data_IF_797202471972
#
_entry.id   IF_797202471972
#
_cell.length_a   1.000
_cell.length_b   1.000
_cell.length_c   1.000
_cell.angle_alpha   90.00
_cell.angle_beta   90.00
_cell.angle_gamma   90.00
#
_symmetry.space_group_name_H-M   'P 1'
#
loop_
_entity.id
_entity.type
_entity.pdbx_description
1 polymer ?
#
# COMPACT_ATOMS: atom_id res chain seq x y z
N UNK A 1 -61.86 -15.77 37.81
CA UNK A 1 -63.15 -15.20 38.09
C UNK A 1 -63.27 -13.15 38.09
N UNK A 2 -64.09 -12.96 37.04
CA UNK A 2 -65.07 -11.53 37.17
C UNK A 2 -64.36 -10.69 38.04
N UNK A 3 -63.78 -9.56 37.93
CA UNK A 3 -64.16 -7.99 37.04
C UNK A 3 -64.89 -7.35 38.66
N UNK A 4 -64.29 -5.73 38.68
CA UNK A 4 -64.82 -4.54 38.95
C UNK A 4 -63.96 -3.68 38.85
N UNK A 5 -63.14 -2.16 38.65
CA UNK A 5 -64.07 -1.55 38.38
C UNK A 5 -64.70 -0.15 39.75
N UNK A 6 -63.21 0.49 39.71
CA UNK A 6 -64.38 1.78 40.57
C UNK A 6 -63.40 2.86 40.55
N UNK A 7 -63.73 4.29 39.79
CA UNK A 7 -63.70 5.30 39.37
C UNK A 7 -64.23 6.84 40.38
N UNK A 8 -63.17 7.31 41.28
CA UNK A 8 -63.65 8.70 41.59
C UNK A 8 -62.74 9.89 41.13
N UNK A 9 -62.74 10.73 40.88
CA UNK A 9 -63.34 12.00 40.90
C UNK A 9 -62.04 13.03 41.90
N UNK A 10 -61.50 13.58 41.50
CA UNK A 10 -61.67 15.20 40.45
C UNK A 10 -61.31 16.48 41.69
N UNK A 11 -60.27 17.49 41.35
CA UNK A 11 -60.15 18.76 41.56
C UNK A 11 -59.02 18.64 42.64
N UNK A 12 -58.16 19.52 42.89
CA UNK A 12 -58.02 21.05 42.55
C UNK A 12 -56.81 21.70 42.90
N UNK A 13 -56.02 22.36 42.36
CA UNK A 13 -55.72 24.13 41.56
C UNK A 13 -55.38 24.70 43.19
N UNK A 14 -53.96 24.78 42.36
CA UNK A 14 -52.91 26.33 42.88
C UNK A 14 -52.25 26.36 44.28
N UNK A 15 -51.18 26.30 44.21
CA UNK A 15 -50.48 27.41 44.42
C UNK A 15 -49.12 27.51 43.90
N UNK A 16 -48.85 28.51 43.12
CA UNK A 16 -48.19 29.08 41.85
C UNK A 16 -46.65 29.98 43.04
N UNK A 17 -45.06 29.36 43.23
CA UNK A 17 -43.96 30.41 43.39
C UNK A 17 -43.33 30.41 42.07
N UNK A 18 -43.12 31.26 41.57
CA UNK A 18 -42.42 32.04 39.68
C UNK A 18 -41.12 31.21 40.56
N UNK A 19 -39.71 31.27 40.59
CA UNK A 19 -38.72 31.98 39.94
C UNK A 19 -38.38 31.99 38.31
N UNK A 20 -38.52 33.12 37.42
CA UNK A 20 -38.32 33.40 36.59
C UNK A 20 -36.81 33.75 36.85
N UNK A 21 -34.91 33.47 36.67
CA UNK A 21 -34.35 34.25 36.35
C UNK A 21 -34.32 33.99 34.49
N UNK A 22 -34.00 35.09 34.30
CA UNK A 22 -33.51 35.49 32.75
C UNK A 22 -32.54 35.92 32.42
N UNK A 23 -32.19 34.89 30.91
CA UNK A 23 -30.84 34.79 30.11
C UNK A 23 -30.22 33.70 30.26
N UNK A 24 -29.90 33.15 28.97
CA UNK A 24 -29.38 33.83 27.35
C UNK A 24 -29.80 32.46 26.57
N UNK A 25 -30.45 33.00 25.43
CA UNK A 25 -30.47 31.61 24.88
C UNK A 25 -29.12 31.59 24.29
N UNK A 26 -28.47 29.87 24.28
CA UNK A 26 -27.53 29.88 23.51
C UNK A 26 -28.33 28.48 22.77
N UNK A 27 -28.17 28.88 21.62
CA UNK A 27 -29.00 27.33 20.61
C UNK A 27 -27.55 26.95 20.10
N UNK A 28 -27.22 25.76 21.12
CA UNK A 28 -26.27 24.13 20.87
C UNK A 28 -27.58 23.72 20.32
N UNK A 29 -27.02 23.65 18.73
CA UNK A 29 -28.06 22.30 18.25
C UNK A 29 -27.61 21.35 18.36
N UNK A 30 -27.26 20.24 19.87
CA UNK A 30 -27.32 19.05 19.81
C UNK A 30 -27.29 18.28 18.44
N UNK A 31 -26.18 18.08 17.93
CA UNK A 31 -26.52 17.04 16.68
C UNK A 31 -26.53 15.75 17.36
N UNK A 32 -27.97 15.11 16.85
CA UNK A 32 -28.36 13.49 17.24
C UNK A 32 -27.38 12.76 16.98
N UNK A 33 -26.59 12.64 17.78
CA UNK A 33 -25.52 11.06 17.74
C UNK A 33 -26.64 9.79 18.32
N UNK A 34 -26.95 9.43 16.73
CA UNK A 34 -27.64 8.19 16.96
C UNK A 34 -26.42 6.95 16.26
N UNK A 35 -26.50 5.93 16.13
CA UNK A 35 -26.14 5.01 15.24
C UNK A 35 -25.99 4.60 14.30
N UNK A 36 -27.19 5.30 13.20
CA UNK A 36 -26.87 4.86 12.07
C UNK A 36 -25.82 6.35 11.09
N UNK A 37 -26.50 7.32 12.13
CA UNK A 37 -25.70 8.78 11.65
C UNK A 37 -24.02 8.49 11.90
N UNK A 38 -23.73 8.17 13.18
CA UNK A 38 -22.07 7.44 13.27
C UNK A 38 -21.63 6.40 11.90
N UNK A 39 -22.48 5.47 11.19
CA UNK A 39 -22.07 5.15 10.38
C UNK A 39 -22.06 5.33 9.07
N UNK A 40 -22.85 6.41 8.92
CA UNK A 40 -22.94 7.08 7.52
C UNK A 40 -21.34 7.75 7.34
N UNK A 41 -21.09 8.68 8.79
CA UNK A 41 -20.47 9.76 8.94
C UNK A 41 -18.86 8.89 8.65
N UNK A 42 -18.64 7.72 9.16
CA UNK A 42 -17.55 6.62 8.96
C UNK A 42 -17.31 6.43 7.58
N UNK A 43 -18.81 6.28 6.68
CA UNK A 43 -17.88 5.87 5.20
C UNK A 43 -17.82 7.00 4.51
N UNK A 44 -18.67 8.31 4.57
CA UNK A 44 -18.37 9.75 4.50
C UNK A 44 -17.08 10.03 4.82
N UNK A 45 -16.40 9.83 6.02
CA UNK A 45 -15.28 10.21 6.37
C UNK A 45 -13.98 9.10 5.56
N UNK A 46 -14.51 7.86 5.49
CA UNK A 46 -13.39 6.94 4.70
C UNK A 46 -13.28 7.70 3.21
N UNK A 47 -14.18 8.03 2.42
CA UNK A 47 -14.57 8.20 0.84
C UNK A 47 -13.50 9.68 0.82
N UNK A 48 -13.61 10.77 1.83
CA UNK A 48 -12.95 12.11 1.34
C UNK A 48 -12.43 12.66 2.65
N UNK A 49 -12.26 12.43 3.14
CA UNK A 49 -11.26 12.81 4.48
C UNK A 49 -10.01 11.96 4.87
N UNK A 50 -9.94 10.65 4.56
CA UNK A 50 -8.92 9.40 4.83
C UNK A 50 -7.54 9.50 4.30
N UNK A 51 -8.01 10.63 2.87
CA UNK A 51 -6.34 11.19 2.22
C UNK A 51 -5.35 11.71 2.76
N UNK A 52 -6.06 12.69 4.17
CA UNK A 52 -4.70 13.65 4.66
C UNK A 52 -4.97 13.49 5.96
N UNK A 53 -6.19 12.86 6.72
CA UNK A 53 -6.27 12.51 8.47
C UNK A 53 -6.54 10.87 8.61
N UNK A 54 -6.21 10.68 9.56
CA UNK A 54 -6.50 9.74 10.39
C UNK A 54 -6.53 9.82 11.81
N UNK A 55 -6.40 8.74 12.61
CA UNK A 55 -7.11 8.93 14.01
C UNK A 55 -5.49 8.26 15.22
N UNK A 56 -4.47 8.36 14.37
CA UNK A 56 -2.98 7.72 15.57
C UNK A 56 -2.03 9.02 15.61
N UNK A 57 -2.25 9.40 14.19
CA UNK A 57 -0.73 9.92 14.12
C UNK A 57 -0.62 11.17 13.16
N UNK A 58 -0.03 12.86 13.27
CA UNK A 58 0.08 13.55 11.83
C UNK A 58 0.19 12.71 10.45
N UNK A 59 -0.70 13.42 9.77
CA UNK A 59 0.10 12.98 8.47
C UNK A 59 0.20 14.28 7.37
N UNK A 60 -0.66 14.91 6.17
CA UNK A 60 -1.10 15.48 5.23
C UNK A 60 -1.59 16.67 6.06
N UNK A 61 -2.61 16.11 7.14
CA UNK A 61 -3.48 16.89 7.99
C UNK A 61 -3.19 16.46 9.41
N UNK A 62 -3.35 16.79 10.78
CA UNK A 62 -3.41 17.02 11.59
C UNK A 62 -4.06 15.09 12.10
N UNK A 63 -4.26 14.36 12.84
CA UNK A 63 -4.62 13.54 13.06
C UNK A 63 -6.25 13.93 14.02
N UNK A 64 -6.94 13.00 13.83
CA UNK A 64 -8.07 13.59 14.42
C UNK A 64 -8.98 12.99 15.66
N UNK A 65 -8.38 12.18 16.31
CA UNK A 65 -8.95 11.29 17.37
C UNK A 65 -9.39 12.19 18.56
N UNK A 66 -10.18 12.42 18.82
CA UNK A 66 -11.04 13.37 19.96
C UNK A 66 -10.97 14.39 19.87
N UNK A 67 -10.24 15.07 17.96
CA UNK A 67 -10.63 15.93 17.92
C UNK A 67 -12.09 16.95 17.90
N UNK A 68 -13.18 16.22 18.29
CA UNK A 68 -14.50 16.78 18.82
C UNK A 68 -15.02 17.20 20.12
N UNK A 69 -13.72 16.62 21.14
CA UNK A 69 -13.33 16.86 22.76
C UNK A 69 -12.46 18.32 23.02
N UNK A 70 -11.59 18.04 21.42
CA UNK A 70 -10.85 19.65 22.17
C UNK A 70 -11.02 20.77 21.05
N UNK A 71 -11.81 20.90 19.84
CA UNK A 71 -12.47 21.93 19.05
C UNK A 71 -14.04 21.55 19.27
N UNK A 72 -14.48 23.25 19.05
CA UNK A 72 -15.88 23.09 19.58
C UNK A 72 -16.45 22.78 17.98
N UNK A 73 -17.69 22.21 18.05
CA UNK A 73 -18.58 21.50 16.98
C UNK A 73 -18.45 22.59 16.01
N UNK A 74 -19.25 23.41 15.65
CA UNK A 74 -19.15 24.62 15.15
C UNK A 74 -18.14 25.28 14.49
N UNK A 75 -16.96 24.89 14.90
CA UNK A 75 -15.74 25.32 14.15
C UNK A 75 -15.43 24.23 13.56
N UNK A 76 -15.33 22.94 14.11
CA UNK A 76 -15.24 22.14 12.66
C UNK A 76 -16.12 22.26 11.53
N UNK A 77 -17.16 22.31 11.70
CA UNK A 77 -18.71 22.44 10.72
C UNK A 77 -17.95 23.58 9.87
N UNK A 78 -17.58 24.92 9.93
CA UNK A 78 -17.62 25.45 9.39
C UNK A 78 -16.00 25.28 8.71
N UNK A 79 -14.97 24.86 9.21
CA UNK A 79 -13.79 24.67 8.88
C UNK A 79 -14.00 23.41 7.55
N UNK A 80 -14.51 22.24 7.79
CA UNK A 80 -14.99 21.33 7.30
C UNK A 80 -15.66 22.11 5.82
N UNK A 81 -16.60 23.16 5.81
CA UNK A 81 -17.15 23.55 4.94
C UNK A 81 -16.24 24.63 3.96
N UNK A 82 -15.39 25.31 4.60
CA UNK A 82 -14.52 26.39 3.99
C UNK A 82 -13.16 27.10 4.81
N UNK A 83 -12.42 25.87 4.59
CA UNK A 83 -11.38 26.40 5.44
C UNK A 83 -10.34 27.21 5.13
N UNK A 84 -10.91 27.64 3.64
CA UNK A 84 -9.89 29.19 3.38
C UNK A 84 -10.89 30.60 3.86
N UNK A 85 -11.63 30.47 3.80
CA UNK A 85 -12.64 31.35 4.33
C UNK A 85 -12.37 31.62 6.10
N UNK A 86 -11.84 30.34 6.87
CA UNK A 86 -11.88 30.87 8.22
C UNK A 86 -10.66 30.86 8.20
N UNK A 87 -9.28 30.63 7.76
CA UNK A 87 -7.99 31.13 7.09
C UNK A 87 -8.02 32.35 6.99
N UNK A 88 -8.81 33.00 5.94
CA UNK A 88 -8.78 34.97 5.78
C UNK A 88 -9.28 35.49 7.08
N UNK A 89 -10.28 35.06 7.56
CA UNK A 89 -11.01 35.58 8.47
C UNK A 89 -9.99 35.58 9.63
N UNK A 90 -8.91 35.32 10.01
CA UNK A 90 -7.50 35.77 10.50
C UNK A 90 -7.92 34.48 12.14
N UNK A 91 -8.48 33.45 11.33
CA UNK A 91 -8.47 32.38 12.95
C UNK A 91 -6.70 32.02 12.98
N UNK A 92 -7.02 32.07 14.63
CA UNK A 92 -5.46 31.78 14.59
C UNK A 92 -5.20 30.30 14.56
N UNK A 93 -6.21 29.21 15.43
CA UNK A 93 -5.89 27.94 14.95
C UNK A 93 -5.96 27.30 13.24
N UNK A 94 -6.79 28.16 12.49
CA UNK A 94 -6.78 27.99 11.77
C UNK A 94 -5.05 28.38 10.40
N UNK A 95 -4.38 28.93 11.29
CA UNK A 95 -3.15 29.88 10.62
C UNK A 95 -2.01 28.62 11.14
N UNK A 96 -2.23 28.41 12.32
CA UNK A 96 -1.49 27.58 13.08
C UNK A 96 -1.32 26.14 11.87
N UNK A 97 -2.68 25.61 11.45
CA UNK A 97 -2.68 24.40 11.05
C UNK A 97 -2.33 24.80 9.80
N UNK A 98 -2.01 25.94 8.80
CA UNK A 98 -2.00 26.26 7.83
C UNK A 98 0.01 26.42 7.46
N UNK A 99 0.37 26.86 8.48
CA UNK A 99 1.89 26.90 8.89
C UNK A 99 2.03 25.61 9.14
N UNK A 100 1.85 24.92 9.97
CA UNK A 100 2.59 23.44 10.47
C UNK A 100 2.34 22.64 9.34
N UNK A 101 0.98 22.18 8.16
CA UNK A 101 0.90 21.17 7.14
C UNK A 101 1.27 21.99 6.01
N UNK A 102 1.84 23.55 5.56
CA UNK A 102 1.94 23.38 4.20
C UNK A 102 0.69 23.28 3.20
N UNK A 103 -0.40 23.06 3.76
CA UNK A 103 -1.48 22.45 2.93
C UNK A 103 -2.82 23.09 3.35
N UNK A 104 -3.43 23.71 2.28
CA UNK A 104 -5.52 24.29 2.54
C UNK A 104 -5.96 22.86 2.28
N UNK A 105 -6.79 22.56 3.28
CA UNK A 105 -7.44 21.64 3.17
C UNK A 105 -8.64 22.19 2.11
N UNK A 106 -9.24 21.46 1.69
CA UNK A 106 -9.77 21.62 0.68
C UNK A 106 -11.41 22.04 0.87
N UNK A 107 -12.12 22.65 0.35
CA UNK A 107 -13.65 22.83 0.64
C UNK A 107 -14.52 21.41 0.36
N UNK A 108 -14.93 21.21 1.74
CA UNK A 108 -15.95 20.11 1.46
C UNK A 108 -17.87 20.48 1.32
N UNK A 109 -17.97 21.77 1.42
CA UNK A 109 -19.63 22.38 1.01
C UNK A 109 -20.30 21.26 -0.03
N UNK A 110 -19.50 20.88 -0.89
CA UNK A 110 -20.47 20.17 -1.96
C UNK A 110 -21.20 19.10 -1.08
N UNK A 111 -20.49 18.18 -0.19
CA UNK A 111 -20.97 17.23 0.63
C UNK A 111 -22.32 17.10 1.07
N UNK A 112 -22.80 18.82 0.70
CA UNK A 112 -24.16 18.64 1.66
C UNK A 112 -24.11 18.54 3.44
N UNK A 113 -25.25 19.27 3.58
CA UNK A 113 -25.25 19.40 5.15
C UNK A 113 -25.45 18.24 5.88
N UNK A 114 -26.32 17.15 5.34
CA UNK A 114 -26.52 16.17 6.30
C UNK A 114 -25.56 15.48 5.89
N UNK A 115 -24.31 15.19 5.21
CA UNK A 115 -23.20 14.48 5.24
C UNK A 115 -22.31 14.53 6.36
N UNK A 116 -22.21 16.40 5.98
CA UNK A 116 -21.30 17.09 7.33
C UNK A 116 -21.64 16.46 8.42
N UNK A 117 -22.83 16.78 9.02
CA UNK A 117 -23.06 16.85 10.27
C UNK A 117 -22.77 14.88 10.64
N UNK A 118 -23.38 13.88 9.82
CA UNK A 118 -22.96 12.57 9.86
C UNK A 118 -21.39 12.44 9.83
N UNK A 119 -20.79 13.17 9.39
CA UNK A 119 -18.80 13.07 9.45
C UNK A 119 -18.98 13.85 11.08
N UNK A 120 -19.32 14.52 11.47
CA UNK A 120 -19.03 15.60 12.94
C UNK A 120 -19.39 14.25 14.13
N UNK A 121 -20.35 14.06 13.60
CA UNK A 121 -20.95 12.57 14.43
C UNK A 121 -20.35 11.56 14.95
N UNK A 122 -19.51 11.14 13.68
CA UNK A 122 -18.40 9.88 13.54
C UNK A 122 -17.11 10.69 14.12
N UNK A 123 -16.70 11.45 14.41
CA UNK A 123 -15.80 12.84 14.69
C UNK A 123 -15.52 12.65 16.27
N UNK A 124 -17.52 12.53 17.12
CA UNK A 124 -17.68 12.90 18.15
C UNK A 124 -17.54 11.30 18.44
N UNK A 125 -17.81 10.36 17.90
CA UNK A 125 -17.28 9.00 18.27
C UNK A 125 -16.03 8.62 18.52
N UNK A 126 -15.66 9.19 18.16
CA UNK A 126 -13.96 8.92 18.19
C UNK A 126 -13.12 9.19 19.13
N UNK A 127 -12.78 8.71 20.39
CA UNK A 127 -12.67 8.98 21.47
C UNK A 127 -11.12 8.64 21.18
N UNK A 128 -10.44 9.44 22.00
CA UNK A 128 -8.99 9.25 22.36
C UNK A 128 -8.31 7.85 22.68
N UNK A 129 -8.31 6.91 21.97
CA UNK A 129 -7.65 5.79 22.11
C UNK A 129 -8.36 4.87 23.11
N UNK A 130 -9.28 4.06 22.53
CA UNK A 130 -9.83 2.43 23.00
C UNK A 130 -10.79 2.25 21.74
N UNK A 131 -10.38 1.15 21.10
CA UNK A 131 -11.08 0.55 20.05
C UNK A 131 -11.46 -0.91 21.15
N UNK A 132 -13.03 -0.14 20.97
CA UNK A 132 -14.61 -1.40 21.32
C UNK A 132 -14.84 -2.32 20.57
N UNK A 133 -15.01 -3.08 21.16
CA UNK A 133 -15.01 -4.51 20.69
C UNK A 133 -16.63 -4.51 19.87
N UNK A 134 -17.51 -3.76 19.76
CA UNK A 134 -18.70 -3.17 19.72
C UNK A 134 -19.22 -3.15 18.12
N UNK A 135 -19.06 -4.18 17.57
CA UNK A 135 -19.66 -4.17 16.03
C UNK A 135 -20.64 -5.74 15.79
N UNK A 136 -20.98 -5.57 16.83
CA UNK A 136 -22.45 -6.64 17.25
C UNK A 136 -23.31 -6.72 15.95
N UNK A 137 -23.78 -5.43 15.06
CA UNK A 137 -24.43 -5.50 14.37
C UNK A 137 -24.33 -5.39 12.52
N UNK A 138 -23.11 -5.70 12.13
CA UNK A 138 -22.84 -5.30 11.29
C UNK A 138 -23.02 -6.95 10.62
N UNK A 139 -23.56 -6.96 9.08
CA UNK A 139 -23.55 -7.57 7.73
C UNK A 139 -22.87 -8.45 7.53
N UNK A 140 -21.57 -8.14 8.26
CA UNK A 140 -20.49 -9.33 7.62
C UNK A 140 -20.26 -11.12 8.01
N UNK A 141 -19.89 -11.47 6.84
CA UNK A 141 -19.39 -12.66 7.23
C UNK A 141 -18.10 -12.99 7.40
N UNK A 142 -18.07 -13.21 8.66
CA UNK A 142 -16.85 -13.41 10.56
C UNK A 142 -16.11 -13.90 9.32
N UNK A 143 -15.99 -15.47 8.73
CA UNK A 143 -15.04 -16.19 7.95
C UNK A 143 -15.69 -16.30 6.72
N UNK A 144 -15.53 -15.96 5.45
CA UNK A 144 -15.62 -16.14 4.33
C UNK A 144 -15.78 -17.74 3.75
N UNK A 145 -14.94 -18.27 4.50
CA UNK A 145 -13.97 -19.44 4.17
C UNK A 145 -14.29 -20.23 5.35
N UNK A 146 -15.67 -20.91 5.83
CA UNK A 146 -15.69 -21.49 6.99
C UNK A 146 -15.20 -22.78 6.66
N UNK A 147 -15.07 -23.36 5.35
CA UNK A 147 -14.24 -24.80 5.48
C UNK A 147 -12.94 -24.93 5.98
N UNK A 148 -13.06 -26.36 6.49
CA UNK A 148 -11.14 -26.16 6.85
C UNK A 148 -10.66 -26.60 5.50
N UNK A 149 -9.35 -26.47 5.42
CA UNK A 149 -8.73 -26.98 4.47
C UNK A 149 -8.62 -28.32 4.43
N UNK A 150 -8.75 -29.22 3.47
CA UNK A 150 -8.43 -30.29 2.94
C UNK A 150 -7.32 -30.54 2.89
N UNK A 151 -6.48 -31.37 3.34
CA UNK A 151 -5.13 -32.12 3.09
C UNK A 151 -5.10 -32.92 1.82
N UNK A 152 -5.04 -32.68 0.81
CA UNK A 152 -4.72 -33.07 -0.60
C UNK A 152 -4.03 -34.19 -0.88
N UNK A 153 -3.38 -35.16 0.20
CA UNK A 153 -2.93 -36.64 0.07
C UNK A 153 -1.49 -36.38 -0.90
N UNK A 154 -1.26 -35.26 -0.97
CA UNK A 154 0.23 -35.23 -1.47
C UNK A 154 1.19 -34.98 -0.52
N UNK A 155 2.24 -35.79 -1.22
CA UNK A 155 3.74 -35.84 -0.38
C UNK A 155 4.37 -35.29 -0.97
N UNK A 156 5.35 -34.57 -0.36
CA UNK A 156 6.77 -33.91 -0.61
C UNK A 156 7.80 -34.19 -0.05
N UNK A 157 8.69 -34.75 -1.07
CA UNK A 157 9.73 -35.38 -0.96
C UNK A 157 10.95 -34.37 -1.20
N UNK A 158 11.30 -33.87 -0.51
CA UNK A 158 13.14 -33.12 -0.33
C UNK A 158 14.46 -33.87 -0.67
N UNK A 159 14.72 -32.90 -2.11
CA UNK A 159 16.23 -33.41 -2.09
C UNK A 159 17.06 -32.11 -1.62
N UNK A 160 18.24 -32.52 -0.76
CA UNK A 160 19.21 -31.40 -0.61
C UNK A 160 19.53 -31.26 -2.53
N UNK A 161 19.41 -29.71 -2.90
CA UNK A 161 20.19 -29.66 -4.34
C UNK A 161 21.85 -28.77 -4.31
N UNK A 162 21.77 -27.92 -2.95
CA UNK A 162 23.17 -27.17 -2.84
C UNK A 162 22.48 -26.38 -1.59
N UNK A 163 23.73 -26.15 -0.97
CA UNK A 163 24.23 -25.33 0.16
C UNK A 163 24.76 -23.85 -0.09
N UNK A 164 24.08 -23.00 0.27
CA UNK A 164 24.64 -21.59 0.03
C UNK A 164 25.49 -21.22 1.08
N UNK A 165 26.59 -20.67 0.86
CA UNK A 165 27.91 -20.28 2.39
C UNK A 165 27.46 -19.00 2.88
N UNK A 166 27.45 -19.04 4.13
CA UNK A 166 26.99 -18.20 4.97
C UNK A 166 27.02 -16.50 4.26
N UNK A 167 26.13 -15.58 4.39
CA UNK A 167 27.02 -14.52 4.45
C UNK A 167 26.92 -13.73 5.41
N UNK A 168 27.10 -14.04 6.48
CA UNK A 168 26.96 -13.73 7.63
C UNK A 168 27.15 -14.55 9.33
N UNK A 169 28.25 -13.81 9.78
CA UNK A 169 28.09 -14.58 11.20
C UNK A 169 26.97 -13.94 11.94
N UNK A 170 26.12 -13.17 11.84
CA UNK A 170 24.46 -13.12 12.52
C UNK A 170 23.26 -13.96 11.79
N UNK A 171 22.23 -14.38 12.94
CA UNK A 171 21.23 -15.31 11.85
C UNK A 171 20.20 -13.88 11.44
N UNK A 172 19.01 -14.06 10.18
CA UNK A 172 19.52 -15.43 9.52
C UNK A 172 21.26 -15.30 8.80
N UNK A 173 22.07 -16.21 8.88
CA UNK A 173 23.24 -16.62 8.43
C UNK A 173 23.36 -16.07 6.98
N UNK A 174 21.76 -16.31 5.99
CA UNK A 174 21.60 -16.53 4.60
C UNK A 174 20.71 -15.38 4.53
N UNK A 175 20.24 -14.88 3.73
CA UNK A 175 18.71 -14.03 3.45
C UNK A 175 18.58 -14.55 2.09
N UNK A 176 18.15 -15.82 1.93
CA UNK A 176 17.70 -16.47 0.55
C UNK A 176 16.23 -15.76 -0.03
N UNK A 177 16.53 -15.19 -1.40
CA UNK A 177 14.84 -14.74 -1.53
C UNK A 177 14.46 -15.47 -2.96
N UNK A 178 15.44 -15.36 -3.91
CA UNK A 178 14.72 -15.63 -5.31
C UNK A 178 15.57 -16.85 -5.95
N UNK A 179 15.45 -17.31 -6.63
CA UNK A 179 16.03 -18.65 -7.81
C UNK A 179 15.40 -18.25 -9.18
N UNK A 180 16.03 -18.65 -10.26
CA UNK A 180 15.64 -18.70 -11.75
C UNK A 180 16.30 -19.20 -12.58
N UNK A 181 16.20 -19.88 -13.50
CA UNK A 181 17.11 -20.31 -14.56
C UNK A 181 17.19 -19.32 -15.30
N UNK A 182 18.19 -19.15 -15.58
CA UNK A 182 18.94 -18.60 -17.21
C UNK A 182 18.21 -18.49 -18.40
N UNK A 183 17.62 -17.74 -19.06
CA UNK A 183 16.81 -18.44 -20.52
C UNK A 183 18.08 -19.14 -21.08
N UNK A 184 17.13 -20.38 -21.71
CA UNK A 184 18.61 -21.01 -22.81
C UNK A 184 19.62 -21.66 -22.08
N UNK A 185 19.99 -21.93 -20.90
CA UNK A 185 20.63 -23.36 -20.50
C UNK A 185 20.26 -23.40 -19.18
N UNK A 186 20.58 -24.11 -18.45
CA UNK A 186 20.16 -25.43 -17.22
C UNK A 186 20.85 -24.30 -15.94
N UNK A 187 21.33 -23.48 -16.60
CA UNK A 187 22.10 -22.18 -15.20
C UNK A 187 21.08 -21.82 -13.89
N UNK A 188 20.83 -22.77 -12.80
CA UNK A 188 20.36 -22.17 -11.80
C UNK A 188 21.01 -21.31 -10.83
N UNK A 189 20.17 -19.85 -10.50
CA UNK A 189 20.81 -18.52 -9.93
C UNK A 189 20.08 -18.56 -9.04
N UNK A 190 20.74 -17.97 -7.83
CA UNK A 190 20.48 -17.91 -5.99
C UNK A 190 20.62 -17.10 -5.50
N UNK A 191 20.06 -16.11 -5.54
CA UNK A 191 19.96 -14.62 -5.04
C UNK A 191 19.79 -14.52 -3.65
N UNK A 192 21.07 -13.96 -2.98
CA UNK A 192 21.07 -13.79 -1.33
C UNK A 192 20.99 -11.96 -1.41
N UNK A 193 19.70 -11.85 -0.46
CA UNK A 193 19.61 -10.28 -0.22
C UNK A 193 20.45 -9.24 0.33
N UNK A 194 21.89 -9.91 0.85
CA UNK A 194 23.00 -9.27 0.85
C UNK A 194 24.15 -9.06 0.25
N UNK A 195 23.51 -8.86 -0.64
CA UNK A 195 24.02 -8.55 -2.48
C UNK A 195 24.96 -9.59 -3.45
N UNK A 196 24.84 -10.64 -2.93
CA UNK A 196 25.27 -11.73 -3.79
C UNK A 196 24.37 -12.79 -4.53
N UNK A 197 24.45 -12.88 -6.02
CA UNK A 197 23.92 -13.64 -6.75
C UNK A 197 24.81 -14.54 -7.09
N UNK A 198 24.45 -15.96 -7.00
CA UNK A 198 25.06 -16.93 -7.09
C UNK A 198 24.73 -17.84 -8.27
N UNK A 199 25.93 -18.43 -9.43
CA UNK A 199 24.82 -19.69 -10.13
C UNK A 199 25.32 -20.91 -9.54
N UNK A 200 24.70 -21.46 -10.18
CA UNK A 200 25.14 -23.39 -9.41
C UNK A 200 25.69 -23.91 -10.37
N UNK A 201 26.29 -24.59 -10.55
CA UNK A 201 27.81 -25.05 -11.24
C UNK A 201 27.87 -26.33 -10.35
N UNK A 202 27.38 -28.14 -10.51
CA UNK A 202 27.28 -28.81 -10.60
C UNK A 202 27.11 -28.95 -8.88
N UNK A 203 25.83 -28.49 -8.81
CA UNK A 203 25.32 -28.42 -6.84
C UNK A 203 26.37 -27.31 -5.95
N UNK A 204 27.35 -26.72 -6.53
CA UNK A 204 27.98 -26.12 -5.98
C UNK A 204 27.93 -24.06 -6.32
N UNK A 205 27.89 -23.38 -5.43
CA UNK A 205 27.58 -21.97 -5.63
C UNK A 205 28.58 -21.47 -5.83
N UNK A 206 28.54 -20.58 -7.26
CA UNK A 206 29.75 -19.97 -7.81
C UNK A 206 29.47 -18.27 -7.50
N UNK A 207 29.87 -17.50 -7.39
CA UNK A 207 29.57 -16.20 -7.08
C UNK A 207 29.29 -15.60 -8.78
N UNK A 208 28.20 -15.23 -9.37
CA UNK A 208 27.95 -14.49 -10.57
C UNK A 208 28.40 -12.96 -10.36
N UNK A 209 27.58 -12.52 -9.50
CA UNK A 209 27.67 -11.16 -9.42
C UNK A 209 27.62 -10.61 -7.58
N UNK A 210 28.06 -9.41 -7.44
CA UNK A 210 28.21 -8.84 -6.66
C UNK A 210 27.60 -7.31 -6.50
N UNK A 211 26.17 -6.89 -6.08
CA UNK A 211 25.69 -5.81 -6.03
C UNK A 211 26.27 -4.96 -5.17
N UNK A 212 27.23 -5.23 -4.00
CA UNK A 212 27.95 -4.29 -2.97
C UNK A 212 29.12 -3.91 -4.01
N UNK A 213 29.77 -4.79 -4.94
CA UNK A 213 30.75 -4.11 -5.74
C UNK A 213 30.29 -3.35 -6.60
N UNK A 214 29.21 -3.49 -7.21
CA UNK A 214 28.40 -3.08 -8.73
C UNK A 214 28.12 -1.70 -8.12
N UNK A 215 27.53 -1.36 -6.91
CA UNK A 215 26.48 -0.13 -6.81
C UNK A 215 27.32 0.22 -4.63
N UNK A 216 27.89 1.50 -5.07
CA UNK A 216 28.66 2.47 -3.77
C UNK A 216 27.62 2.39 -2.65
N UNK A 217 25.86 2.55 -3.29
CA UNK A 217 25.23 2.76 -2.24
C UNK A 217 24.05 1.82 -2.06
N UNK A 218 24.72 1.08 -2.05
CA UNK A 218 23.91 -0.86 -1.88
C UNK A 218 24.09 -0.68 -0.42
N UNK A 219 22.51 -0.95 0.15
CA UNK A 219 22.67 -1.37 1.59
C UNK A 219 21.39 -2.78 1.61
N UNK A 220 21.79 -3.32 2.83
CA UNK A 220 20.62 -4.73 2.93
C UNK A 220 20.85 -4.63 4.24
N UNK A 221 20.81 -3.75 4.89
CA UNK A 221 20.16 -3.18 6.74
C UNK A 221 18.96 -2.31 6.31
N UNK A 222 17.77 -2.19 7.13
CA UNK A 222 18.13 -2.75 8.51
C UNK A 222 17.77 -4.33 8.75
N UNK A 223 17.83 -4.87 7.20
CA UNK A 223 16.74 -6.53 7.28
C UNK A 223 15.60 -6.21 6.88
N UNK A 224 14.68 -7.52 7.26
CA UNK A 224 13.36 -7.38 6.74
C UNK A 224 12.93 -7.22 5.30
N UNK A 225 13.64 -8.05 4.70
CA UNK A 225 13.78 -8.24 2.79
C UNK A 225 14.37 -6.90 2.50
N UNK A 226 15.17 -5.54 3.05
CA UNK A 226 15.86 -4.96 2.20
C UNK A 226 17.32 -5.65 1.21
N UNK A 227 18.21 -5.05 0.49
CA UNK A 227 19.03 -5.39 0.07
C UNK A 227 18.81 -5.89 -1.32
N UNK A 228 19.30 -6.85 -2.24
CA UNK A 228 19.33 -7.20 -3.65
C UNK A 228 17.75 -7.92 -3.94
N UNK A 229 17.09 -7.12 -4.11
CA UNK A 229 15.70 -7.88 -3.66
C UNK A 229 14.98 -8.65 -4.81
N UNK A 230 15.66 -8.62 -6.07
CA UNK A 230 15.23 -9.49 -7.09
C UNK A 230 16.01 -9.34 -7.98
N UNK A 231 16.14 -10.47 -9.47
CA UNK A 231 16.60 -10.38 -9.92
C UNK A 231 15.99 -11.10 -11.43
N UNK A 232 15.87 -10.55 -12.82
CA UNK A 232 15.44 -10.73 -14.03
C UNK A 232 16.49 -11.76 -15.23
N UNK A 233 16.64 -12.34 -16.04
CA UNK A 233 17.50 -12.43 -17.12
C UNK A 233 16.09 -12.04 -18.39
N UNK A 234 16.61 -11.44 -19.54
CA UNK A 234 15.68 -10.84 -20.46
C UNK A 234 16.18 -12.01 -21.06
N UNK A 235 14.43 -12.49 -21.94
CA UNK A 235 13.89 -13.63 -22.38
C UNK A 235 15.03 -13.99 -23.26
N UNK A 236 15.57 -13.22 -24.33
CA UNK A 236 17.22 -13.39 -25.23
C UNK A 236 18.40 -12.88 -24.77
N UNK A 237 18.65 -13.15 -23.30
CA UNK A 237 19.74 -13.02 -22.03
C UNK A 237 21.03 -13.87 -23.24
N UNK A 238 21.00 -14.80 -23.86
CA UNK A 238 22.03 -15.58 -24.55
C UNK A 238 22.42 -14.79 -25.94
N UNK A 239 21.73 -13.77 -26.46
CA UNK A 239 21.52 -12.64 -27.31
C UNK A 239 22.15 -11.63 -27.12
N UNK A 240 21.70 -11.24 -25.78
CA UNK A 240 21.63 -9.59 -25.79
C UNK A 240 22.38 -9.34 -24.52
N UNK A 241 22.77 -10.44 -23.95
CA UNK A 241 23.33 -10.01 -22.19
C UNK A 241 22.43 -9.20 -21.57
N UNK A 242 21.24 -9.00 -21.04
CA UNK A 242 20.63 -8.10 -20.47
C UNK A 242 19.56 -8.57 -19.64
N UNK A 243 20.10 -8.13 -18.40
CA UNK A 243 19.59 -8.88 -16.78
C UNK A 243 18.86 -7.52 -16.12
N UNK A 244 17.77 -7.64 -15.02
CA UNK A 244 17.34 -6.41 -14.48
C UNK A 244 17.39 -7.23 -12.98
N UNK A 245 17.45 -5.81 -11.69
CA UNK A 245 18.04 -6.10 -10.33
C UNK A 245 17.08 -4.84 -9.83
N UNK A 246 16.53 -5.66 -8.74
CA UNK A 246 16.15 -4.59 -7.83
C UNK A 246 17.21 -4.57 -6.62
N UNK A 247 17.29 -3.34 -6.04
CA UNK A 247 17.73 -3.27 -4.49
C UNK A 247 17.96 -1.95 -3.67
N UNK A 248 18.15 -2.04 -2.58
CA UNK A 248 17.99 -0.73 -1.76
C UNK A 248 19.31 0.08 -1.85
N UNK A 249 19.47 1.18 -1.91
CA UNK A 249 20.02 2.44 -1.49
C UNK A 249 19.63 3.33 0.14
N UNK A 250 20.24 4.05 0.49
CA UNK A 250 19.57 4.85 1.51
C UNK A 250 19.02 6.00 0.52
N UNK A 251 18.15 6.54 1.54
CA UNK A 251 17.13 7.66 1.61
C UNK A 251 17.84 8.66 0.53
N UNK A 252 17.48 9.50 0.38
CA UNK A 252 17.80 10.88 -0.74
C UNK A 252 19.12 10.94 -1.18
N UNK A 253 19.56 9.03 -1.46
CA UNK A 253 20.59 9.22 -2.71
C UNK A 253 20.50 10.02 -4.50
N UNK A 254 19.82 9.66 -4.48
CA UNK A 254 18.98 10.82 -5.65
C UNK A 254 17.49 10.78 -5.56
N UNK A 255 17.07 11.65 -6.20
CA UNK A 255 15.88 12.35 -6.72
C UNK A 255 14.55 11.30 -7.20
N UNK A 256 13.92 10.76 -5.99
CA UNK A 256 12.88 9.56 -6.88
C UNK A 256 12.43 10.11 -7.76
N UNK A 257 12.29 8.92 -8.85
CA UNK A 257 11.12 9.04 -9.97
C UNK A 257 9.54 9.00 -9.53
N UNK A 258 9.26 8.05 -8.72
CA UNK A 258 7.98 7.77 -7.67
C UNK A 258 8.37 8.08 -6.42
N UNK A 259 7.86 9.74 -5.74
CA UNK A 259 7.70 10.23 -4.91
C UNK A 259 6.39 10.04 -4.27
N UNK A 260 5.83 10.41 -2.88
CA UNK A 260 4.42 10.55 -2.22
C UNK A 260 5.02 12.00 -1.12
N UNK A 261 3.46 12.64 -0.98
CA UNK A 261 3.80 13.99 -0.13
C UNK A 261 5.14 14.02 0.95
N UNK A 262 5.59 15.21 0.90
CA UNK A 262 7.19 15.43 1.47
C UNK A 262 6.78 15.23 3.19
N UNK A 263 5.99 15.47 3.84
CA UNK A 263 5.45 14.96 5.22
C UNK A 263 5.46 13.81 5.54
N UNK A 264 5.39 13.19 4.37
CA UNK A 264 5.85 11.42 4.94
C UNK A 264 7.36 11.11 5.13
N UNK A 265 7.34 10.69 5.93
CA UNK A 265 8.81 9.64 6.08
C UNK A 265 9.25 8.98 5.22
N UNK A 266 10.73 9.09 4.91
CA UNK A 266 11.21 8.72 3.48
C UNK A 266 12.44 7.32 4.40
N UNK A 267 12.51 6.18 4.62
CA UNK A 267 13.68 5.02 5.42
C UNK A 267 14.35 4.78 3.82
N UNK A 268 13.93 4.71 2.87
CA UNK A 268 15.09 4.14 1.99
C UNK A 268 14.45 4.74 0.84
N UNK A 269 15.59 3.88 -0.64
CA UNK A 269 15.01 4.33 -1.66
C UNK A 269 15.10 2.24 -2.59
N UNK A 270 14.27 1.96 -3.27
CA UNK A 270 14.67 1.03 -3.81
C UNK A 270 14.63 1.33 -5.41
N UNK A 271 15.79 0.52 -6.36
CA UNK A 271 16.61 1.20 -7.67
C UNK A 271 16.03 -0.24 -8.26
N UNK A 272 15.30 0.00 -9.67
CA UNK A 272 15.50 -1.00 -10.65
C UNK A 272 16.73 -0.55 -11.66
N UNK A 273 17.66 -1.73 -11.80
CA UNK A 273 18.88 -0.98 -12.57
C UNK A 273 18.91 -2.65 -14.22
N UNK A 274 18.90 -2.26 -15.12
CA UNK A 274 18.72 -2.97 -16.19
C UNK A 274 20.76 -2.68 -16.40
N UNK A 275 21.63 -4.23 -16.78
CA UNK A 275 22.45 -4.40 -16.52
C UNK A 275 22.91 -5.43 -17.89
N UNK A 276 24.13 -4.51 -18.68
CA UNK A 276 24.55 -5.47 -20.04
C UNK A 276 25.55 -5.99 -19.61
N UNK A 277 25.90 -7.25 -19.75
CA UNK A 277 26.91 -7.93 -19.71
C UNK A 277 27.75 -7.80 -21.08
N UNK A 278 28.88 -8.15 -20.56
CA UNK A 278 30.11 -7.86 -22.09
C UNK A 278 29.95 -9.72 -22.65
N UNK A 279 29.60 -10.57 -21.79
CA UNK A 279 30.20 -12.29 -22.38
C UNK A 279 28.85 -13.12 -21.46
N UNK A 280 28.03 -13.35 -22.15
CA UNK A 280 26.71 -13.41 -21.80
C UNK A 280 26.91 -15.07 -21.44
N UNK A 281 27.62 -15.99 -22.12
CA UNK A 281 28.43 -17.37 -21.09
C UNK A 281 29.07 -17.23 -20.38
N UNK A 282 29.95 -16.22 -20.08
CA UNK A 282 30.45 -16.17 -18.55
C UNK A 282 30.45 -16.91 -17.29
N UNK A 283 31.04 -17.64 -16.55
CA UNK A 283 30.52 -17.43 -15.10
C UNK A 283 30.68 -16.88 -13.87
N UNK A 284 30.97 -14.89 -14.24
CA UNK A 284 30.84 -14.21 -13.99
C UNK A 284 30.39 -12.90 -14.24
N UNK A 285 30.34 -12.14 -13.97
CA UNK A 285 29.29 -11.07 -14.54
C UNK A 285 30.72 -9.81 -14.86
N UNK A 286 30.44 -9.52 -15.82
CA UNK A 286 30.93 -8.25 -16.18
C UNK A 286 30.15 -7.83 -17.17
N UNK A 287 30.35 -6.30 -16.60
CA UNK A 287 29.76 -5.24 -17.59
C UNK A 287 29.33 -3.78 -17.11
N UNK A 288 28.31 -3.33 -17.33
CA UNK A 288 27.83 -1.65 -17.08
C UNK A 288 26.37 -1.87 -17.16
N UNK A 289 26.04 -1.06 -15.76
CA UNK A 289 24.43 -1.23 -15.55
C UNK A 289 23.90 0.39 -15.84
N UNK A 290 22.43 0.52 -16.05
CA UNK A 290 21.83 2.27 -16.42
C UNK A 290 20.62 1.75 -15.37
N UNK A 291 20.24 2.88 -14.64
CA UNK A 291 19.29 2.76 -13.90
C UNK A 291 18.19 3.01 -14.33
N UNK A 292 16.86 2.43 -14.53
CA UNK A 292 15.86 2.68 -15.07
C UNK A 292 15.17 3.67 -14.31
N UNK A 293 14.77 3.09 -12.96
CA UNK A 293 13.41 3.96 -12.01
C UNK A 293 14.29 4.22 -10.47
N UNK A 294 13.76 4.80 -9.79
CA UNK A 294 14.05 4.93 -7.76
C UNK A 294 12.81 5.22 -7.39
N UNK A 295 12.31 4.68 -6.23
CA UNK A 295 11.44 4.71 -5.35
C UNK A 295 11.38 5.32 -3.83
N UNK A 296 10.65 6.36 -3.44
CA UNK A 296 10.77 6.36 -2.47
C UNK A 296 9.74 4.92 -1.41
N UNK A 297 10.63 4.46 -0.44
CA UNK A 297 9.50 3.66 0.69
C UNK A 297 10.03 4.38 2.15
N UNK A 298 8.20 3.91 2.80
CA UNK A 298 7.93 4.56 3.93
C UNK A 298 8.52 3.80 5.02
N UNK A 299 8.71 2.58 4.80
CA UNK A 299 10.19 2.12 5.62
C UNK A 299 10.50 0.46 5.01
N UNK A 300 11.17 -0.30 5.54
CA UNK A 300 12.08 -1.73 5.17
C UNK A 300 11.40 -2.39 4.13
N UNK A 301 9.86 -2.67 4.77
CA UNK A 301 9.31 -3.96 3.88
C UNK A 301 8.68 -3.85 2.96
N UNK A 302 8.10 -4.98 2.52
CA UNK A 302 7.23 -4.89 1.24
C UNK A 302 8.15 -3.62 -0.20
N UNK A 303 9.11 -4.48 -0.09
CA UNK A 303 9.60 -3.32 -0.95
C UNK A 303 9.19 -3.80 -2.88
N UNK A 304 10.70 -4.11 -3.65
CA UNK A 304 10.64 -4.24 -5.48
C UNK A 304 10.88 -5.35 -5.54
N UNK A 305 10.59 -6.41 -4.54
CA UNK A 305 11.07 -7.77 -4.63
C UNK A 305 10.66 -8.91 -5.30
N UNK A 306 10.19 -8.57 -6.89
CA UNK A 306 10.04 -9.51 -7.73
C UNK A 306 9.91 -8.42 -9.05
N UNK A 307 11.12 -9.50 -9.78
CA UNK A 307 10.95 -8.84 -11.12
C UNK A 307 11.02 -9.72 -12.29
N UNK A 308 9.93 -10.01 -13.09
CA UNK A 308 10.51 -11.15 -13.72
C UNK A 308 9.57 -10.65 -15.35
N UNK A 309 9.86 -11.45 -16.51
CA UNK A 309 9.44 -11.62 -17.52
C UNK A 309 8.09 -12.66 -17.92
N UNK A 310 7.46 -12.63 -18.61
CA UNK A 310 6.49 -13.61 -18.69
C UNK A 310 7.18 -14.72 -19.60
N UNK A 311 7.54 -16.28 -19.11
CA UNK A 311 8.08 -16.52 -19.56
C UNK A 311 7.43 -17.81 -20.22
N UNK A 312 5.94 -17.78 -20.50
CA UNK A 312 5.02 -18.15 -21.70
C UNK A 312 5.08 -17.03 -22.91
N UNK A 313 5.43 -16.27 -22.83
CA UNK A 313 5.27 -15.34 -24.16
C UNK A 313 6.35 -15.41 -25.28
N UNK A 314 6.42 -15.22 -26.56
CA UNK A 314 6.65 -15.55 -27.31
C UNK A 314 7.00 -14.42 -28.33
N UNK A 315 8.17 -14.20 -29.10
CA UNK A 315 8.64 -13.29 -29.57
C UNK A 315 7.49 -12.70 -30.64
N UNK A 316 7.72 -11.33 -30.44
CA UNK A 316 6.83 -10.71 -31.31
C UNK A 316 5.31 -10.87 -30.47
N UNK A 317 4.56 -11.37 -29.24
CA UNK A 317 3.35 -11.18 -28.79
C UNK A 317 4.16 -9.57 -27.65
N UNK A 318 2.81 -9.34 -27.63
CA UNK A 318 2.70 -7.88 -26.60
C UNK A 318 3.20 -7.91 -25.29
N UNK A 319 3.69 -9.43 -24.48
CA UNK A 319 4.51 -9.28 -23.36
C UNK A 319 5.69 -9.87 -23.31
N UNK A 320 5.99 -10.25 -24.23
CA UNK A 320 7.47 -10.46 -25.02
C UNK A 320 8.62 -9.09 -24.51
N UNK A 321 9.54 -9.62 -23.64
CA UNK A 321 10.57 -8.24 -23.56
C UNK A 321 9.99 -7.13 -22.64
N UNK A 322 8.68 -6.99 -21.85
CA UNK A 322 7.76 -6.78 -20.82
C UNK A 322 8.22 -7.11 -19.79
N UNK A 323 9.06 -6.04 -18.79
CA UNK A 323 9.43 -6.44 -17.47
C UNK A 323 8.39 -5.81 -16.79
N UNK A 324 7.46 -7.38 -15.29
CA UNK A 324 6.45 -7.25 -15.04
C UNK A 324 7.93 -6.96 -13.29
N UNK A 325 7.00 -6.48 -12.59
CA UNK A 325 7.70 -5.52 -11.09
C UNK A 325 6.46 -6.04 -10.08
N UNK A 326 6.75 -6.32 -9.00
CA UNK A 326 5.94 -6.55 -7.72
C UNK A 326 6.54 -5.38 -6.96
N UNK A 327 5.30 -4.87 -6.49
CA UNK A 327 5.64 -3.30 -5.65
C UNK A 327 5.06 -3.77 -4.75
N UNK A 328 5.07 -3.63 -3.57
CA UNK A 328 4.74 -3.47 -1.96
C UNK A 328 4.19 -2.40 -1.49
N UNK A 329 3.73 -2.20 -1.00
CA UNK A 329 2.81 -1.12 -0.25
C UNK A 329 3.84 -0.42 0.56
N UNK A 330 4.85 -0.92 0.91
CA UNK A 330 6.41 -0.46 1.61
C UNK A 330 5.81 -0.21 2.86
N UNK A 331 5.06 -0.89 3.35
CA UNK A 331 4.72 -0.83 5.35
C UNK A 331 3.71 0.26 4.83
N UNK A 332 3.63 1.14 4.28
CA UNK A 332 2.53 2.40 4.42
C UNK A 332 1.44 2.22 5.37
N UNK A 333 0.75 1.24 5.29
CA UNK A 333 -0.10 1.03 5.91
C UNK A 333 -0.30 0.88 7.75
N UNK A 334 0.64 -0.36 7.92
CA UNK A 334 1.51 -0.57 9.06
C UNK A 334 1.60 0.52 10.06
N UNK A 335 2.51 1.99 9.05
CA UNK A 335 2.99 3.01 9.33
C UNK A 335 2.11 4.58 9.35
N UNK A 336 0.17 3.78 9.09
CA UNK A 336 -0.73 4.86 9.13
C UNK A 336 -0.83 5.73 7.92
N UNK A 337 -0.49 5.10 7.23
CA UNK A 337 -0.16 6.42 5.47
C UNK A 337 -1.13 5.34 4.08
N UNK A 338 -2.01 4.92 4.35
CA UNK A 338 -2.96 4.57 3.70
C UNK A 338 -2.98 5.03 2.19
N UNK A 339 -3.22 6.50 2.25
CA UNK A 339 -3.30 7.16 1.25
C UNK A 339 -2.60 7.00 0.24
N UNK A 340 -1.19 6.72 0.32
CA UNK A 340 0.05 5.65 -0.32
C UNK A 340 -0.47 4.89 -1.38
N UNK A 341 -1.18 4.19 -1.17
CA UNK A 341 -1.68 3.11 -1.85
C UNK A 341 -3.16 2.97 -2.39
N UNK A 342 -3.82 2.02 -3.18
CA UNK A 342 -5.20 1.95 -3.20
C UNK A 342 -5.60 3.08 -4.48
N UNK A 343 -5.29 3.54 -5.73
CA UNK A 343 -5.51 4.09 -6.70
C UNK A 343 -4.52 3.97 -7.82
N UNK A 344 -5.25 3.62 -8.91
CA UNK A 344 -4.44 4.04 -10.47
C UNK A 344 -3.46 5.46 -9.96
N UNK A 345 -3.50 6.44 -9.47
CA UNK A 345 -2.38 7.45 -9.63
C UNK A 345 -1.68 6.93 -8.40
N UNK A 346 -1.65 5.94 -7.89
CA UNK A 346 -0.50 5.69 -7.00
C UNK A 346 0.12 4.67 -7.16
N UNK A 347 1.32 4.72 -7.12
CA UNK A 347 2.58 3.53 -7.54
C UNK A 347 2.59 2.38 -6.71
N UNK A 348 2.36 2.49 -5.34
CA UNK A 348 3.09 1.10 -3.90
C UNK A 348 1.44 0.45 -4.36
N UNK A 349 1.68 -0.81 -4.00
CA UNK A 349 0.66 -1.69 -3.64
C UNK A 349 0.20 -2.27 -4.90
N UNK A 350 1.11 -2.58 -6.35
CA UNK A 350 0.49 -2.95 -7.66
C UNK A 350 1.70 -3.20 -8.14
N UNK A 351 1.39 -3.92 -9.42
CA UNK A 351 2.31 -4.79 -10.50
C UNK A 351 2.96 -3.64 -11.50
N UNK A 352 4.01 -3.37 -11.42
CA UNK A 352 4.16 -2.32 -12.95
C UNK A 352 4.66 -3.09 -14.36
N UNK A 353 4.37 -2.95 -15.00
CA UNK A 353 4.59 -3.56 -16.96
C UNK A 353 5.35 -2.64 -17.50
N UNK A 354 6.49 -2.42 -17.53
CA UNK A 354 7.32 -2.08 -18.59
C UNK A 354 8.04 -2.21 -19.56
N UNK A 355 8.33 -1.56 -20.59
CA UNK A 355 9.48 -1.86 -22.10
C UNK A 355 10.65 -1.49 -21.52
N UNK A 356 11.79 -2.04 -21.04
CA UNK A 356 13.35 -1.57 -20.67
C UNK A 356 13.67 -1.24 -21.95
N UNK A 357 13.46 -1.52 -23.08
CA UNK A 357 14.34 -1.29 -24.71
C UNK A 357 13.33 0.63 -24.96
N UNK A 358 12.30 0.55 -24.58
CA UNK A 358 11.29 2.23 -24.76
C UNK A 358 12.22 3.47 -23.98
N UNK A 359 11.54 4.82 -24.28
CA UNK A 359 11.99 5.82 -23.43
C UNK A 359 10.87 6.75 -23.17
N UNK A 360 9.91 6.00 -24.30
CA UNK A 360 8.95 7.42 -23.39
C UNK A 360 7.98 7.30 -21.73
N UNK A 361 8.70 6.93 -21.07
CA UNK A 361 8.31 7.06 -19.35
C UNK A 361 9.03 8.17 -18.83
N UNK A 362 8.28 8.96 -18.19
CA UNK A 362 8.38 10.40 -17.73
C UNK A 362 10.18 10.65 -17.58
N UNK A 363 10.47 9.89 -17.10
CA UNK A 363 12.08 9.97 -16.86
C UNK A 363 12.74 9.72 -18.27
N UNK A 364 12.65 9.21 -19.14
CA UNK A 364 12.95 8.88 -20.87
C UNK A 364 13.79 7.65 -20.23
N UNK A 365 13.58 7.31 -19.33
CA UNK A 365 14.90 5.52 -19.55
C UNK A 365 14.44 4.30 -19.79
N UNK A 366 12.90 4.67 -19.70
CA UNK A 366 12.47 3.06 -20.29
C UNK A 366 11.35 3.45 -21.28
N UNK A 367 10.40 2.55 -22.00
CA UNK A 367 9.61 2.86 -22.26
C UNK A 367 8.12 2.01 -21.30
N UNK A 368 6.97 2.11 -21.90
CA UNK A 368 5.41 2.62 -21.42
C UNK A 368 4.91 2.23 -22.58
N UNK A 369 4.41 0.43 -22.41
CA UNK A 369 3.96 -0.43 -23.40
C UNK A 369 2.39 0.29 -23.78
N UNK A 370 2.26 0.58 -25.03
CA UNK A 370 0.93 1.24 -25.47
C UNK A 370 -0.47 0.22 -25.31
N UNK A 371 -0.60 -1.00 -24.92
CA UNK A 371 -1.60 -1.70 -24.25
C UNK A 371 -1.64 -1.57 -22.79
N UNK A 372 -0.69 -0.86 -21.72
CA UNK A 372 -0.96 -0.72 -20.46
C UNK A 372 -2.51 -0.06 -20.30
N UNK A 373 -3.12 -0.90 -19.16
CA UNK A 373 -4.24 -0.52 -18.76
C UNK A 373 -4.71 1.04 -18.74
N UNK A 374 -3.71 1.68 -17.75
CA UNK A 374 -3.88 3.27 -17.55
C UNK A 374 -3.46 4.37 -18.44
N UNK A 375 -2.80 4.05 -19.34
CA UNK A 375 -2.10 4.90 -20.25
C UNK A 375 -2.58 5.88 -20.79
N UNK A 376 -4.32 5.62 -20.70
CA UNK A 376 -5.08 6.77 -21.81
C UNK A 376 -5.73 7.72 -19.92
N UNK A 377 -5.48 7.56 -19.28
CA UNK A 377 -6.44 7.58 -17.89
C UNK A 377 -5.26 9.22 -17.16
N UNK A 378 -6.05 10.44 -17.14
CA UNK A 378 -5.45 11.52 -16.36
C UNK A 378 -4.79 11.04 -15.62
N UNK A 379 -3.65 11.53 -14.97
CA UNK A 379 -3.32 11.67 -13.37
C UNK A 379 -3.22 10.15 -13.01
N UNK A 380 -3.25 8.70 -14.03
CA UNK A 380 -3.34 7.57 -13.46
C UNK A 380 -1.44 7.86 -13.76
N UNK A 381 -0.64 6.27 -12.81
CA UNK A 381 0.49 6.33 -13.31
C UNK A 381 0.38 5.18 -14.30
N UNK A 382 1.34 5.35 -15.21
CA UNK A 382 1.43 4.83 -16.72
C UNK A 382 1.77 3.27 -16.75
N UNK A 383 2.86 2.54 -15.99
CA UNK A 383 3.32 2.13 -15.36
C UNK A 383 2.39 0.66 -15.24
N UNK A 384 1.70 1.33 -14.61
CA UNK A 384 0.42 0.13 -13.40
C UNK A 384 -0.18 -0.61 -14.79
N UNK A 385 0.16 -2.37 -14.54
CA UNK A 385 -0.50 -3.35 -14.84
C UNK A 385 -1.99 -3.73 -14.09
N UNK A 386 -2.21 -3.53 -12.94
CA UNK A 386 -2.73 -4.02 -11.88
C UNK A 386 -2.54 -3.59 -10.47
N UNK A 387 -3.16 -2.89 -9.23
CA UNK A 387 -3.24 -2.80 -8.12
C UNK A 387 -3.91 -3.00 -6.90
N UNK A 388 -4.04 -2.90 -5.87
CA UNK A 388 -4.50 -2.90 -4.45
C UNK A 388 -4.18 -4.51 -3.97
N UNK A 389 -2.59 -4.74 -4.24
CA UNK A 389 -1.99 -5.55 -3.57
C UNK A 389 -1.41 -5.21 -2.14
N UNK A 390 -0.75 -5.76 -0.99
CA UNK A 390 0.29 -5.21 0.19
C UNK A 390 1.37 -5.72 -0.56
N UNK A 391 1.83 -6.78 -0.71
CA UNK A 391 3.13 -7.28 -1.21
C UNK A 391 2.97 -8.48 -2.01
N UNK A 392 2.63 -8.15 -3.59
CA UNK A 392 2.82 -8.82 -5.00
C UNK A 392 3.95 -9.42 -4.62
N UNK A 393 4.75 -10.52 -4.25
CA UNK A 393 6.15 -10.73 -3.60
C UNK A 393 7.19 -11.71 -4.67
N UNK A 394 5.71 -12.68 -4.93
CA UNK A 394 6.00 -13.68 -6.50
C UNK A 394 5.21 -13.32 -7.54
N UNK A 395 5.57 -13.77 -8.94
CA UNK A 395 4.55 -13.45 -10.21
C UNK A 395 5.32 -14.78 -11.11
N UNK A 396 4.43 -15.45 -11.27
CA UNK A 396 4.70 -16.70 -12.05
C UNK A 396 3.18 -16.69 -13.27
N UNK A 397 3.64 -17.53 -14.37
CA UNK A 397 2.65 -17.79 -15.44
C UNK A 397 2.11 -19.39 -15.29
N UNK A 398 0.76 -19.32 -15.56
CA UNK A 398 0.46 -20.49 -15.77
C UNK A 398 0.51 -21.29 -17.11
N UNK A 399 0.17 -22.99 -17.63
CA UNK A 399 0.93 -23.19 -19.16
C UNK A 399 -0.13 -22.06 -20.12
N UNK A 400 -1.56 -22.19 -19.31
CA UNK A 400 -2.22 -21.50 -20.48
C UNK A 400 -2.27 -19.87 -20.73
N UNK A 401 -0.87 -19.49 -20.17
CA UNK A 401 -0.45 -17.73 -20.09
C UNK A 401 -1.18 -16.88 -19.14
N UNK A 402 -2.30 -17.15 -18.35
CA UNK A 402 -2.87 -16.47 -17.04
C UNK A 402 -1.59 -15.87 -15.60
N UNK A 403 -1.08 -14.94 -15.44
CA UNK A 403 -0.76 -14.50 -14.51
C UNK A 403 -0.82 -14.64 -13.48
N UNK A 404 -0.34 -15.17 -12.45
CA UNK A 404 -0.82 -15.72 -11.35
C UNK A 404 0.48 -14.76 -10.14
N UNK A 405 -0.15 -14.03 -9.21
CA UNK A 405 0.25 -13.24 -8.15
C UNK A 405 0.35 -13.77 -6.77
N UNK A 406 1.07 -13.84 -6.33
CA UNK A 406 1.89 -14.07 -4.71
C UNK A 406 1.97 -13.85 -3.38
N UNK A 407 0.33 -12.84 -3.10
CA UNK A 407 0.04 -11.73 -2.31
C UNK A 407 0.05 -11.71 -0.29
N UNK A 408 1.20 -11.46 -0.03
CA UNK A 408 1.51 -11.88 1.63
C UNK A 408 0.21 -10.66 2.07
N UNK A 409 -0.48 -11.12 2.62
CA UNK A 409 -1.19 -10.30 3.67
C UNK A 409 -0.57 -10.20 4.99
N UNK A 410 -1.65 -9.10 5.65
CA UNK A 410 -1.16 -8.67 7.03
C UNK A 410 -1.63 -9.34 8.18
N UNK A 411 -3.04 -10.07 8.03
CA UNK A 411 -4.08 -10.70 9.53
C UNK A 411 -4.81 -11.71 9.29
N UNK A 412 -4.93 -12.54 7.94
CA UNK A 412 -6.08 -12.90 7.75
C UNK A 412 -5.52 -14.10 7.04
N UNK A 413 -5.19 -13.71 5.58
CA UNK A 413 -4.78 -14.78 4.90
C UNK A 413 -3.80 -14.00 3.75
N UNK A 414 -2.55 -14.79 3.38
CA UNK A 414 -1.73 -14.86 1.76
C UNK A 414 -2.70 -15.18 0.99
N UNK A 415 -2.78 -14.21 -0.08
CA UNK A 415 -3.22 -14.96 -1.52
C UNK A 415 -2.71 -15.33 -2.49
N UNK A 416 -2.89 -16.54 -3.52
CA UNK A 416 -2.70 -16.85 -4.54
C UNK A 416 -3.91 -15.67 -5.96
N UNK A 417 -3.39 -14.78 -6.46
CA UNK A 417 -4.46 -14.39 -7.43
C UNK A 417 -4.22 -14.77 -8.94
N UNK A 418 -5.22 -15.01 -9.28
CA UNK A 418 -5.14 -14.59 -11.01
C UNK A 418 -5.27 -13.53 -11.48
N UNK A 419 -4.12 -12.59 -11.94
CA UNK A 419 -3.78 -11.39 -12.12
C UNK A 419 -4.73 -11.04 -13.93
N UNK A 420 -5.34 -10.14 -14.10
CA UNK A 420 -5.83 -9.59 -14.85
C UNK A 420 -5.78 -7.75 -14.75
N UNK A 421 -5.13 -7.55 -16.25
CA UNK A 421 -5.00 -6.21 -16.46
C UNK A 421 -5.74 -4.90 -15.90
N UNK A 422 -5.72 -3.93 -15.02
CA UNK A 422 -6.41 -2.75 -14.87
C UNK A 422 -7.26 -3.27 -13.40
N UNK A 423 -7.19 -4.29 -12.98
CA UNK A 423 -7.82 -5.02 -12.12
C UNK A 423 -7.57 -4.34 -10.65
N UNK A 424 -8.41 -4.34 -9.38
CA UNK A 424 -7.88 -3.88 -8.25
C UNK A 424 -7.89 -4.99 -7.24
N UNK A 425 -7.13 -5.38 -6.23
CA UNK A 425 -7.15 -6.97 -5.85
C UNK A 425 -7.81 -6.03 -4.27
N UNK A 426 -7.46 -4.86 -3.63
CA UNK A 426 -8.96 -4.45 -2.69
C UNK A 426 -8.08 -4.27 -1.45
N UNK A 427 -6.38 -4.08 -1.61
CA UNK A 427 -5.70 -3.90 -0.18
C UNK A 427 -5.44 -2.01 -0.22
N UNK A 428 -6.44 -1.44 0.90
CA UNK A 428 -5.65 -2.04 2.29
C UNK A 428 -7.31 -2.85 3.16
N UNK A 429 -8.28 -2.04 2.39
CA UNK A 429 -9.41 -2.88 2.52
C UNK A 429 -9.65 -3.93 2.99
N UNK A 430 -8.95 -4.44 1.99
CA UNK A 430 -9.59 -6.53 1.82
C UNK A 430 -7.79 -7.15 1.64
N UNK A 431 -7.58 -8.80 2.25
CA UNK A 431 -7.25 -9.69 1.91
C UNK A 431 -7.71 -10.91 1.59
N UNK A 432 -8.06 -11.35 0.00
CA UNK A 432 -8.65 -12.20 -0.31
C UNK A 432 -10.14 -11.66 -0.34
N UNK A 433 -10.81 -13.05 -0.13
CA UNK A 433 -12.37 -12.12 0.56
C UNK A 433 -12.58 -12.10 1.77
N UNK A 434 -11.14 -11.11 2.71
CA UNK A 434 -12.05 -11.02 3.90
C UNK A 434 -11.81 -9.29 3.44
N UNK A 435 -12.51 -8.80 4.80
CA UNK A 435 -12.65 -7.07 5.08
C UNK A 435 -12.30 -7.01 6.15
N UNK A 436 -11.15 -5.83 5.90
CA UNK A 436 -9.87 -5.24 7.08
C UNK A 436 -9.98 -3.67 7.04
N UNK A 437 -9.94 -3.25 8.41
CA UNK A 437 -10.72 -1.60 8.77
C UNK A 437 -9.26 -1.55 8.73
N UNK A 438 -8.60 -0.66 7.65
CA UNK A 438 -7.11 -0.48 7.86
C UNK A 438 -6.89 0.37 8.39
#
# INVERSE_FOLDING_TARGET
MKKAFIAILLFSIVLSSAFQSCGSGNNDKEVVVDSASIVRGEAAFNQNCTTCHNFVQDGMGPQLAGVASKVPVDWINNFIHDPKKVIDAGDERAKMLLDKYHTVMPSFAGLGEEKIQDIIAYLQSVKVGTLTDDDKDSVYVKDPIPEKIKMSGLALNLEQVAQIPFSSEKMPRTRILKTDIQPGSDNLFVLDLRGTLYMLKDGKPEVYMNMRSLKKDFIDEPGLATGFGSFAFHPDFRKNGLLYTSHTEPKGTAKADFSYNDSIPVQLQWVVTEWKTNTPAAPTFSGEGRELFRMNFVTGIHGMQELTFNTSAKPGSKDYGKLYIGLGDGGCVENHFPSIVHAPSKAWGSIFRIDPAGKNSANGKYGIPADNPFVKDSGAVKELYAYGFRNPHRITWTRDGRMLAINIGQANIEALYIVQPGRDYGWPIREGNFMIRP
#
